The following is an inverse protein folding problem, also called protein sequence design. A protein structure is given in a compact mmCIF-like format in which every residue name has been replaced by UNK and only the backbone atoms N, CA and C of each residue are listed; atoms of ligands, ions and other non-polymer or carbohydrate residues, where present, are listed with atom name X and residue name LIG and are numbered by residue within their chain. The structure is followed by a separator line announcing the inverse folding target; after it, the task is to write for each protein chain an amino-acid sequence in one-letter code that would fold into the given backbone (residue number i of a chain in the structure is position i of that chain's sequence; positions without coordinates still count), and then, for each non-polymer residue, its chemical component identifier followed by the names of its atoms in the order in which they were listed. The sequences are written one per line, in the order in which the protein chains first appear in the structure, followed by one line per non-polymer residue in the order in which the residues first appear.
data_IF_497838194427
#
_entry.id   IF_497838194427
#
_cell.length_a   1.000
_cell.length_b   1.000
_cell.length_c   1.000
_cell.angle_alpha   90.00
_cell.angle_beta   90.00
_cell.angle_gamma   90.00
#
_symmetry.space_group_name_H-M   'P 1'
#
loop_
_entity.id
_entity.type
_entity.pdbx_description
1 polymer ?
#
# COMPACT_ATOMS: atom_id res chain seq x y z
N UNK A 1 24.18 -15.42 -6.59
CA UNK A 1 23.98 -14.36 -7.55
C UNK A 1 24.41 -12.87 -7.73
N UNK A 2 25.76 -12.89 -6.86
CA UNK A 2 26.42 -12.16 -7.22
C UNK A 2 26.17 -10.76 -6.14
N UNK A 3 25.09 -10.71 -5.86
CA UNK A 3 24.56 -9.85 -4.48
C UNK A 3 25.14 -10.23 -3.24
N UNK A 4 25.86 -9.07 -2.77
CA UNK A 4 26.43 -9.60 -1.28
C UNK A 4 25.31 -8.83 -0.25
N UNK A 5 24.50 -9.81 0.25
CA UNK A 5 23.63 -9.56 1.13
C UNK A 5 24.25 -8.62 2.66
N UNK A 6 23.83 -7.59 3.23
CA UNK A 6 24.06 -7.28 4.19
C UNK A 6 23.59 -8.08 5.63
N UNK A 7 24.17 -7.87 6.54
CA UNK A 7 24.14 -9.14 8.20
C UNK A 7 22.23 -8.93 8.55
N UNK A 8 21.53 -7.73 8.05
CA UNK A 8 20.18 -7.84 8.35
C UNK A 8 19.43 -8.69 7.28
N UNK A 9 19.92 -8.69 5.80
CA UNK A 9 19.43 -9.15 4.84
C UNK A 9 19.71 -10.44 4.61
N UNK A 10 20.25 -11.37 5.43
CA UNK A 10 20.95 -12.49 5.85
C UNK A 10 20.08 -12.54 7.11
N UNK A 11 19.77 -12.44 7.49
CA UNK A 11 18.80 -12.67 9.24
C UNK A 11 17.12 -12.42 8.49
N UNK A 12 16.96 -11.47 7.35
CA UNK A 12 15.58 -11.78 7.05
C UNK A 12 15.20 -13.00 6.51
N UNK A 13 16.53 -13.14 5.14
CA UNK A 13 16.39 -14.52 4.41
C UNK A 13 15.99 -15.43 4.99
N UNK A 14 16.71 -15.83 6.17
CA UNK A 14 17.19 -16.91 7.17
C UNK A 14 15.40 -16.56 7.88
N UNK A 15 14.98 -15.87 8.39
CA UNK A 15 13.46 -15.62 9.04
C UNK A 15 12.42 -16.44 8.27
N UNK A 16 12.44 -15.73 6.94
CA UNK A 16 11.01 -15.83 6.15
C UNK A 16 11.50 -17.39 5.66
N UNK A 17 12.50 -17.78 5.26
CA UNK A 17 12.99 -19.01 4.76
C UNK A 17 12.61 -20.32 6.14
N UNK A 18 12.19 -19.94 7.26
CA UNK A 18 11.97 -20.66 8.41
C UNK A 18 10.76 -22.01 7.92
N UNK A 19 11.00 -23.17 8.26
CA UNK A 19 9.98 -23.56 8.04
C UNK A 19 9.95 -24.77 9.64
N UNK A 20 8.89 -25.33 10.11
CA UNK A 20 8.51 -25.95 10.72
C UNK A 20 8.62 -27.60 10.62
N UNK A 21 8.49 -28.64 11.35
CA UNK A 21 9.00 -30.13 11.50
C UNK A 21 8.30 -30.66 10.18
N UNK A 22 6.65 -30.21 9.82
CA UNK A 22 5.95 -30.55 8.67
C UNK A 22 7.03 -30.35 7.17
N UNK A 23 7.84 -28.57 7.15
CA UNK A 23 7.83 -28.42 5.99
C UNK A 23 7.42 -27.29 5.84
N UNK A 24 6.53 -26.55 6.55
CA UNK A 24 5.62 -25.65 6.35
C UNK A 24 6.25 -24.48 7.00
N UNK A 25 6.08 -23.04 6.41
CA UNK A 25 6.34 -22.00 6.68
C UNK A 25 5.86 -21.59 8.04
N UNK A 26 6.75 -21.22 8.72
CA UNK A 26 6.67 -20.63 10.22
C UNK A 26 5.53 -19.35 10.18
N UNK A 27 6.31 -18.69 9.26
CA UNK A 27 5.73 -17.50 9.28
C UNK A 27 4.78 -17.13 7.49
N UNK A 28 3.55 -17.86 7.27
CA UNK A 28 2.98 -17.24 6.34
C UNK A 28 2.92 -15.96 5.71
N UNK A 29 3.17 -15.41 6.42
CA UNK A 29 2.61 -13.67 6.78
C UNK A 29 4.21 -12.95 6.95
N UNK A 30 4.13 -12.50 6.15
CA UNK A 30 5.83 -11.61 6.22
C UNK A 30 5.53 -9.80 6.32
N UNK A 31 5.88 -8.86 7.15
CA UNK A 31 5.44 -7.61 6.79
C UNK A 31 7.12 -7.20 7.19
N UNK A 32 7.24 -6.19 6.41
CA UNK A 32 8.61 -5.82 6.50
C UNK A 32 8.78 -4.56 6.04
N UNK A 33 9.12 -3.43 7.22
CA UNK A 33 8.70 -2.10 7.58
C UNK A 33 9.98 -1.70 7.30
N UNK A 34 10.68 -0.61 6.55
CA UNK A 34 12.28 -0.29 6.46
C UNK A 34 12.00 1.33 5.71
N UNK A 35 13.36 1.97 5.97
CA UNK A 35 13.10 3.44 5.19
C UNK A 35 13.62 3.18 4.28
N UNK A 36 13.58 4.00 3.12
CA UNK A 36 13.87 4.00 2.00
C UNK A 36 15.63 3.81 1.64
N UNK A 37 15.51 3.11 0.30
CA UNK A 37 17.03 2.83 0.12
C UNK A 37 18.18 2.03 0.90
N UNK A 38 17.33 1.23 1.92
CA UNK A 38 18.30 0.05 2.71
C UNK A 38 18.14 -1.21 1.90
N UNK A 39 17.71 -1.44 0.61
CA UNK A 39 17.90 -2.63 -0.05
C UNK A 39 17.17 -3.95 0.53
N UNK A 40 15.84 -3.28 0.80
CA UNK A 40 14.53 -4.31 0.67
C UNK A 40 14.02 -5.38 -0.35
N UNK A 41 14.30 -4.66 -1.49
CA UNK A 41 13.85 -5.75 -2.66
C UNK A 41 14.65 -6.63 -2.91
N UNK A 42 15.90 -6.23 -2.80
CA UNK A 42 16.95 -6.98 -3.37
C UNK A 42 17.18 -8.53 -2.30
N UNK A 43 16.98 -8.21 -1.12
CA UNK A 43 17.06 -9.22 -0.01
C UNK A 43 15.68 -9.96 -0.80
N UNK A 44 14.54 -9.73 -0.79
CA UNK A 44 12.98 -10.19 -1.36
C UNK A 44 13.33 -10.96 -2.85
N UNK A 45 13.81 -9.94 -3.93
CA UNK A 45 14.55 -10.77 -5.01
C UNK A 45 15.50 -12.34 -4.83
N UNK A 46 16.43 -11.69 -4.57
CA UNK A 46 17.21 -13.20 -4.14
C UNK A 46 16.95 -13.93 -3.21
N UNK A 47 16.21 -14.21 -2.54
CA UNK A 47 14.76 -15.13 -2.20
C UNK A 47 14.11 -15.87 -2.99
N UNK A 48 12.83 -15.09 -3.41
CA UNK A 48 12.08 -15.84 -4.86
C UNK A 48 12.72 -16.28 -6.08
N UNK A 49 14.32 -15.10 -6.00
CA UNK A 49 14.70 -16.33 -7.46
C UNK A 49 15.16 -17.55 -6.90
N UNK A 50 15.57 -17.72 -5.59
CA UNK A 50 15.58 -18.77 -5.49
C UNK A 50 14.55 -19.80 -5.00
N UNK A 51 13.24 -19.43 -4.42
CA UNK A 51 12.17 -20.15 -4.40
C UNK A 51 11.62 -20.32 -5.64
N UNK A 52 11.79 -19.53 -6.69
CA UNK A 52 11.50 -19.80 -8.40
C UNK A 52 12.15 -20.94 -8.95
N UNK A 53 13.23 -20.03 -8.49
CA UNK A 53 14.00 -20.73 -10.25
C UNK A 53 14.80 -22.52 -9.25
N UNK A 54 14.79 -22.79 -8.02
CA UNK A 54 15.58 -24.04 -7.09
C UNK A 54 14.41 -24.59 -6.68
N UNK A 55 13.48 -24.66 -6.13
CA UNK A 55 12.72 -24.83 -5.46
C UNK A 55 11.29 -24.84 -5.88
N UNK A 56 10.88 -24.32 -7.03
CA UNK A 56 9.66 -24.57 -8.00
C UNK A 56 8.61 -23.85 -7.89
N UNK A 57 8.33 -22.77 -6.62
CA UNK A 57 7.50 -21.79 -5.85
C UNK A 57 6.83 -21.44 -6.91
N UNK A 58 5.84 -21.20 -7.47
CA UNK A 58 4.75 -19.92 -8.06
C UNK A 58 4.53 -18.91 -7.77
N UNK A 59 5.39 -17.79 -7.94
CA UNK A 59 5.25 -16.65 -7.09
C UNK A 59 5.05 -15.18 -8.09
N UNK A 60 3.69 -14.85 -7.11
CA UNK A 60 3.34 -13.62 -8.27
C UNK A 60 4.04 -12.11 -6.99
N UNK A 61 4.68 -11.46 -7.95
CA UNK A 61 5.06 -10.09 -7.90
C UNK A 61 4.68 -9.00 -7.94
N UNK A 62 4.06 -8.09 -7.15
CA UNK A 62 3.32 -7.03 -7.23
C UNK A 62 3.43 -5.65 -7.29
N UNK A 63 3.53 -4.70 -7.68
CA UNK A 63 3.87 -3.12 -7.85
C UNK A 63 2.39 -2.25 -7.83
N UNK A 64 2.55 -1.30 -7.17
CA UNK A 64 1.20 -0.14 -7.23
C UNK A 64 1.08 0.18 -8.83
N UNK A 65 2.73 0.55 -9.90
CA UNK A 65 2.22 0.92 -10.82
C UNK A 65 3.02 0.25 -12.03
N UNK A 66 2.63 0.32 -12.90
CA UNK A 66 3.68 -0.46 -14.33
C UNK A 66 4.96 0.17 -14.23
N UNK A 67 5.46 1.15 -14.23
CA UNK A 67 6.82 1.41 -14.50
C UNK A 67 7.56 0.86 -13.21
N UNK A 68 7.65 0.86 -12.12
CA UNK A 68 8.00 0.13 -10.66
C UNK A 68 7.99 -1.68 -11.05
N UNK A 69 6.35 -2.17 -12.09
CA UNK A 69 6.83 -3.24 -12.43
C UNK A 69 7.80 -4.00 -13.41
N UNK A 70 7.72 -2.71 -14.26
CA UNK A 70 8.51 -3.19 -15.35
C UNK A 70 10.03 -3.11 -15.06
N UNK A 71 10.45 -1.87 -13.59
CA UNK A 71 11.65 -1.84 -13.21
C UNK A 71 12.37 -3.09 -12.23
N UNK A 72 11.08 -4.10 -11.43
CA UNK A 72 11.35 -5.18 -10.95
C UNK A 72 11.74 -6.49 -12.09
N UNK A 73 10.79 -6.17 -13.14
CA UNK A 73 11.02 -7.05 -14.25
C UNK A 73 12.75 -7.15 -14.86
N UNK A 74 13.08 -5.87 -15.08
CA UNK A 74 14.32 -5.53 -15.33
C UNK A 74 15.65 -6.16 -14.51
N UNK A 75 15.25 -5.87 -13.18
CA UNK A 75 16.31 -6.47 -12.41
C UNK A 75 16.30 -8.11 -12.51
N UNK A 76 14.90 -8.84 -12.53
CA UNK A 76 15.19 -10.56 -12.90
C UNK A 76 16.15 -10.78 -13.71
N UNK A 77 15.84 -9.66 -15.42
CA UNK A 77 16.49 -10.17 -16.09
C UNK A 77 17.93 -9.96 -15.73
N UNK A 78 18.82 -9.43 -15.29
CA UNK A 78 19.78 -9.57 -14.88
C UNK A 78 20.30 -10.40 -13.98
N UNK A 79 19.67 -11.08 -13.69
CA UNK A 79 19.83 -12.55 -13.31
C UNK A 79 20.05 -13.50 -14.03
N UNK A 80 18.53 -13.83 -14.91
CA UNK A 80 18.42 -14.99 -15.83
C UNK A 80 18.01 -14.82 -17.09
N UNK A 81 18.42 -13.24 -17.34
CA UNK A 81 18.56 -13.39 -18.88
C UNK A 81 17.11 -12.68 -19.32
N UNK A 82 16.77 -11.65 -20.58
CA UNK A 82 15.60 -11.52 -21.01
C UNK A 82 14.91 -12.84 -22.26
N UNK A 83 15.77 -13.42 -22.69
CA UNK A 83 15.11 -14.87 -23.32
C UNK A 83 15.90 -16.15 -23.08
N UNK A 84 14.96 -17.06 -23.47
CA UNK A 84 16.18 -18.63 -22.98
C UNK A 84 17.25 -18.42 -24.06
N UNK A 85 17.98 -18.63 -23.37
CA UNK A 85 19.53 -18.94 -24.24
C UNK A 85 20.30 -17.69 -24.32
N UNK A 86 20.04 -16.52 -23.73
CA UNK A 86 20.56 -15.07 -23.65
C UNK A 86 21.82 -15.73 -23.50
N UNK A 87 22.94 -14.72 -23.81
CA UNK A 87 24.19 -14.90 -23.34
C UNK A 87 24.64 -13.14 -23.27
N UNK A 88 24.20 -12.47 -24.04
CA UNK A 88 24.45 -10.90 -23.44
C UNK A 88 23.96 -10.17 -21.88
N UNK A 89 23.03 -10.57 -21.26
CA UNK A 89 22.09 -10.35 -20.08
C UNK A 89 22.29 -11.86 -19.34
N UNK A 90 22.08 -11.68 -18.05
CA UNK A 90 22.03 -12.80 -17.24
C UNK A 90 23.22 -13.71 -16.49
N UNK A 91 22.72 -14.06 -15.32
CA UNK A 91 24.24 -14.83 -14.34
C UNK A 91 24.65 -15.67 -15.29
N UNK A 92 25.27 -16.40 -15.43
CA UNK A 92 25.71 -18.18 -16.47
C UNK A 92 24.78 -18.96 -16.30
N UNK A 93 25.13 -18.62 -14.78
CA UNK A 93 25.08 -20.10 -13.96
C UNK A 93 23.18 -20.36 -13.73
N UNK A 94 22.56 -18.78 -13.40
CA UNK A 94 21.38 -18.91 -12.87
C UNK A 94 20.27 -18.72 -14.79
N UNK A 95 20.79 -18.33 -15.80
CA UNK A 95 19.90 -18.13 -17.06
C UNK A 95 19.91 -19.65 -17.71
N UNK A 96 20.30 -20.73 -17.00
CA UNK A 96 20.22 -21.83 -17.36
C UNK A 96 19.33 -22.54 -16.81
N UNK A 97 18.55 -21.85 -15.74
CA UNK A 97 17.60 -22.69 -15.50
C UNK A 97 16.48 -21.90 -15.96
N UNK A 98 16.34 -20.95 -16.77
CA UNK A 98 15.29 -20.07 -17.41
C UNK A 98 14.78 -21.10 -18.90
N UNK A 99 13.60 -21.52 -18.57
CA UNK A 99 13.21 -21.84 -19.89
C UNK A 99 11.94 -21.64 -20.67
N UNK A 100 10.90 -20.50 -20.12
CA UNK A 100 10.34 -19.75 -21.20
C UNK A 100 10.38 -18.07 -20.76
N UNK A 101 9.84 -17.52 -21.28
CA UNK A 101 9.27 -16.16 -20.64
C UNK A 101 8.06 -15.68 -21.73
N UNK A 102 7.38 -14.97 -21.04
CA UNK A 102 6.84 -14.00 -21.48
C UNK A 102 7.14 -12.19 -21.47
N UNK A 103 6.86 -11.57 -22.47
CA UNK A 103 7.55 -10.12 -22.73
C UNK A 103 6.18 -9.31 -23.07
N UNK A 104 5.06 -9.52 -23.51
CA UNK A 104 3.86 -9.27 -23.47
C UNK A 104 2.99 -8.12 -22.35
N UNK A 105 3.05 -7.03 -22.63
CA UNK A 105 2.55 -5.83 -21.74
C UNK A 105 1.57 -6.43 -20.83
N UNK A 106 1.62 -5.95 -19.36
CA UNK A 106 1.00 -6.35 -18.25
C UNK A 106 0.89 -8.08 -18.21
N UNK A 107 1.50 -8.80 -18.86
CA UNK A 107 1.19 -10.31 -18.62
C UNK A 107 2.97 -10.94 -18.58
N UNK A 108 3.75 -10.60 -17.99
CA UNK A 108 4.96 -10.36 -17.80
C UNK A 108 5.31 -11.31 -17.03
N UNK A 109 6.14 -12.68 -16.99
CA UNK A 109 6.33 -13.85 -16.35
C UNK A 109 7.60 -14.64 -16.53
N UNK A 110 8.04 -14.79 -16.23
CA UNK A 110 9.52 -15.66 -16.28
C UNK A 110 9.26 -17.50 -15.78
N UNK A 111 9.42 -18.53 -16.37
CA UNK A 111 9.09 -20.39 -16.18
C UNK A 111 10.55 -20.53 -15.84
N UNK A 112 10.79 -21.81 -14.77
CA UNK A 112 11.72 -22.81 -14.64
C UNK A 112 11.85 -24.00 -14.69
N UNK A 113 13.21 -24.52 -15.22
CA UNK A 113 13.56 -25.63 -15.08
C UNK A 113 12.80 -26.35 -13.84
N UNK A 114 12.93 -26.06 -12.73
CA UNK A 114 12.10 -26.87 -11.46
C UNK A 114 10.90 -26.72 -11.51
N UNK A 115 10.08 -25.94 -12.95
CA UNK A 115 8.88 -26.17 -12.86
C UNK A 115 7.95 -24.75 -12.15
N UNK A 116 9.03 -23.49 -11.37
CA UNK A 116 8.43 -22.56 -10.86
C UNK A 116 8.59 -21.52 -12.02
N UNK A 117 7.56 -20.20 -11.57
CA UNK A 117 6.96 -19.28 -12.15
C UNK A 117 7.36 -17.84 -11.20
N UNK A 118 8.11 -16.58 -11.85
CA UNK A 118 7.69 -15.59 -11.34
C UNK A 118 6.82 -14.80 -12.27
N UNK A 119 5.82 -14.31 -12.05
CA UNK A 119 4.66 -13.65 -12.87
C UNK A 119 4.41 -12.19 -12.11
N UNK A 120 4.80 -10.94 -12.82
CA UNK A 120 4.99 -9.78 -12.28
C UNK A 120 3.57 -9.08 -12.88
N UNK A 121 2.73 -8.52 -12.00
CA UNK A 121 1.21 -7.64 -12.22
C UNK A 121 1.36 -6.39 -11.18
N UNK A 122 0.82 -5.47 -12.25
CA UNK A 122 0.43 -4.26 -11.56
C UNK A 122 -0.82 -4.36 -10.54
N UNK A 123 -1.12 -4.00 -9.57
CA UNK A 123 -1.80 -3.75 -8.86
C UNK A 123 -3.26 -3.13 -9.92
N UNK A 124 -4.49 -3.45 -9.96
CA UNK A 124 -5.64 -2.63 -10.39
C UNK A 124 -6.66 -4.04 -9.95
N UNK A 125 -8.28 -2.94 -9.71
CA UNK A 125 -9.22 -3.51 -9.41
C UNK A 125 -9.89 -4.35 -10.34
N UNK A 126 -8.90 -5.05 -11.44
CA UNK A 126 -9.53 -5.71 -12.30
C UNK A 126 -8.39 -6.92 -12.80
N UNK A 127 -7.58 -7.08 -11.98
CA UNK A 127 -6.32 -7.90 -12.21
C UNK A 127 -6.97 -9.58 -12.70
N UNK A 128 -6.81 -9.42 -13.48
CA UNK A 128 -7.74 -11.11 -14.15
C UNK A 128 -6.38 -12.50 -13.71
N UNK A 129 -5.84 -12.70 -12.58
CA UNK A 129 -5.06 -13.95 -12.38
C UNK A 129 -5.95 -14.90 -11.94
N UNK A 130 -5.63 -16.03 -13.69
CA UNK A 130 -6.32 -17.13 -13.94
C UNK A 130 -5.28 -18.11 -12.68
N UNK A 131 -4.07 -17.79 -12.23
CA UNK A 131 -3.30 -18.84 -11.86
C UNK A 131 -3.43 -18.63 -10.31
N UNK A 132 -2.91 -20.02 -9.91
CA UNK A 132 -2.64 -20.09 -8.39
C UNK A 132 -1.11 -19.86 -8.23
N UNK A 133 -0.98 -18.83 -6.92
CA UNK A 133 0.37 -18.78 -6.57
C UNK A 133 0.41 -19.55 -5.28
N UNK A 134 1.55 -19.64 -4.83
CA UNK A 134 2.24 -20.37 -3.66
C UNK A 134 2.67 -19.18 -2.67
N UNK A 135 3.56 -18.17 -3.59
CA UNK A 135 4.01 -17.06 -2.66
C UNK A 135 3.29 -15.51 -3.82
N UNK A 136 2.95 -14.75 -2.34
CA UNK A 136 2.73 -13.05 -3.29
C UNK A 136 3.36 -11.98 -2.39
N UNK A 137 4.20 -11.64 -3.42
CA UNK A 137 4.91 -10.65 -2.65
C UNK A 137 3.87 -8.81 -3.19
N UNK A 138 4.00 -8.27 -1.97
CA UNK A 138 3.08 -6.87 -2.59
C UNK A 138 4.55 -5.86 -1.81
N UNK A 139 4.97 -5.21 -3.02
CA UNK A 139 6.18 -4.34 -2.97
C UNK A 139 5.83 -3.28 -2.92
N UNK A 140 6.28 -1.92 -2.36
CA UNK A 140 5.68 -0.79 -1.84
C UNK A 140 3.65 -0.76 -1.23
N UNK A 141 3.63 -1.83 -0.09
CA UNK A 141 2.90 -1.98 0.49
C UNK A 141 1.99 -1.09 1.17
N UNK A 142 2.57 0.51 1.76
CA UNK A 142 2.60 1.40 1.98
C UNK A 142 0.89 2.22 0.58
N UNK A 143 1.34 1.69 -0.23
CA UNK A 143 -0.11 1.89 -1.46
C UNK A 143 -0.85 0.80 -1.21
N UNK A 144 -1.22 -0.06 -0.62
CA UNK A 144 -1.92 -1.37 -0.59
C UNK A 144 -3.13 -1.10 0.04
N UNK A 145 -4.69 -1.13 -0.66
CA UNK A 145 -5.76 -1.56 -0.21
C UNK A 145 -6.53 -2.48 -0.02
N UNK A 146 -7.40 -2.74 0.68
CA UNK A 146 -8.15 -3.90 1.11
C UNK A 146 -8.60 -4.68 -0.33
N UNK A 147 -9.15 -3.55 -1.31
CA UNK A 147 -9.58 -4.56 -2.68
C UNK A 147 -8.65 -5.03 -3.16
N UNK A 148 -7.25 -4.73 -3.24
CA UNK A 148 -6.47 -5.42 -3.99
C UNK A 148 -6.23 -6.96 -3.07
N UNK A 149 -6.08 -7.05 -2.35
CA UNK A 149 -6.09 -7.96 -1.04
C UNK A 149 -7.18 -8.96 -1.02
N UNK A 150 -7.98 -8.37 -1.32
CA UNK A 150 -9.29 -9.41 -1.29
C UNK A 150 -9.54 -10.28 -3.10
N UNK A 151 -8.87 -9.23 -4.13
CA UNK A 151 -9.05 -9.88 -5.25
C UNK A 151 -7.69 -11.19 -5.33
N UNK A 152 -6.40 -10.46 -5.02
CA UNK A 152 -5.20 -11.25 -4.77
C UNK A 152 -4.62 -12.47 -4.08
N UNK A 153 -5.67 -12.16 -2.96
CA UNK A 153 -5.04 -13.42 -1.96
C UNK A 153 -5.78 -14.65 -2.21
N UNK A 154 -7.00 -14.50 -2.52
CA UNK A 154 -7.96 -16.08 -2.92
C UNK A 154 -7.13 -17.31 -4.33
N UNK A 155 -6.24 -16.21 -4.85
CA UNK A 155 -5.02 -17.01 -5.98
C UNK A 155 -4.24 -18.08 -4.85
N UNK A 156 -3.92 -17.70 -4.15
CA UNK A 156 -2.75 -18.43 -3.00
C UNK A 156 -3.46 -19.75 -2.39
N UNK A 157 -4.98 -20.11 -2.20
CA UNK A 157 -5.88 -21.13 -1.40
C UNK A 157 -5.40 -22.06 -2.10
N UNK A 158 -5.24 -22.50 -3.53
CA UNK A 158 -5.14 -23.42 -4.60
C UNK A 158 -3.50 -24.03 -4.75
N UNK A 159 -2.73 -23.32 -4.32
CA UNK A 159 -1.11 -22.91 -4.80
C UNK A 159 -0.88 -24.90 -4.75
N UNK A 160 0.04 -25.15 -5.56
CA UNK A 160 0.33 -26.53 -6.04
C UNK A 160 1.19 -26.81 -4.65
N UNK A 161 1.65 -25.77 -4.04
CA UNK A 161 2.86 -26.44 -3.12
C UNK A 161 1.90 -26.50 -1.64
N UNK A 162 0.99 -26.27 -1.61
CA UNK A 162 0.30 -26.20 -0.15
C UNK A 162 0.84 -25.89 1.15
N UNK A 163 1.86 -24.93 0.72
CA UNK A 163 2.63 -23.80 1.63
C UNK A 163 2.97 -22.49 1.55
N UNK A 164 1.32 -22.01 1.46
CA UNK A 164 1.37 -20.27 1.03
C UNK A 164 2.02 -19.52 1.94
N UNK A 165 2.78 -18.26 1.05
CA UNK A 165 3.35 -17.31 1.61
C UNK A 165 3.03 -15.86 1.22
N UNK A 166 2.81 -14.64 1.98
CA UNK A 166 2.00 -13.47 1.41
C UNK A 166 3.38 -12.78 2.45
N UNK A 167 4.24 -11.75 1.59
CA UNK A 167 5.26 -10.91 1.71
C UNK A 167 4.63 -8.92 1.53
N UNK A 168 4.66 -8.36 2.93
CA UNK A 168 4.17 -7.13 2.29
C UNK A 168 5.03 -6.30 2.79
N UNK A 169 5.89 -5.53 1.77
CA UNK A 169 6.95 -4.74 2.18
C UNK A 169 7.09 -3.37 1.69
N UNK A 170 7.18 -2.54 2.46
CA UNK A 170 6.57 -1.40 2.75
C UNK A 170 8.14 -0.38 3.29
N UNK A 171 7.42 1.55 3.15
CA UNK A 171 8.04 2.05 3.57
C UNK A 171 6.82 2.03 4.92
N UNK A 172 6.94 3.36 6.05
CA UNK A 172 5.98 3.84 6.86
C UNK A 172 5.20 4.71 5.68
N UNK A 173 3.29 4.77 6.44
CA UNK A 173 2.86 5.36 5.57
C UNK A 173 2.50 6.95 5.99
N UNK A 174 2.06 7.38 4.82
CA UNK A 174 2.46 8.36 5.11
C UNK A 174 1.01 9.74 5.30
N UNK A 175 0.31 10.41 5.62
CA UNK A 175 -0.91 10.88 5.83
C UNK A 175 -1.52 10.51 4.27
N UNK A 176 -2.52 10.74 3.65
CA UNK A 176 -3.11 10.12 2.54
C UNK A 176 -3.02 9.03 1.63
N UNK A 177 -1.95 7.96 2.15
CA UNK A 177 -1.56 6.61 1.45
C UNK A 177 -2.55 6.10 2.16
N UNK A 178 -3.21 4.80 1.34
CA UNK A 178 -4.66 4.05 1.29
C UNK A 178 -4.12 2.86 2.34
N UNK A 179 -2.88 2.35 2.66
CA UNK A 179 -2.12 1.36 3.47
C UNK A 179 -3.46 1.06 4.72
N UNK A 180 -4.07 0.82 4.74
CA UNK A 180 -5.53 0.09 5.75
C UNK A 180 -4.87 -1.61 6.04
N UNK A 181 -4.09 -2.04 5.10
CA UNK A 181 -3.11 -3.53 5.01
C UNK A 181 -2.31 -3.32 6.41
N UNK A 182 -1.30 -2.47 5.87
CA UNK A 182 -0.18 -2.67 6.55
C UNK A 182 -0.22 -1.96 7.23
N UNK A 183 -0.91 -0.87 7.63
CA UNK A 183 -1.22 -0.39 9.07
C UNK A 183 -1.97 -1.42 10.09
N UNK A 184 -2.83 -2.26 9.56
CA UNK A 184 -3.48 -2.99 10.02
C UNK A 184 -2.58 -4.43 10.68
N UNK A 185 -1.41 -4.50 9.72
CA UNK A 185 -0.43 -6.20 9.90
C UNK A 185 0.69 -5.33 11.17
N UNK A 186 0.79 -3.92 10.64
CA UNK A 186 1.55 -3.53 12.30
C UNK A 186 0.78 -3.30 13.46
N UNK A 187 -0.13 -3.10 13.53
CA UNK A 187 -1.41 -3.01 14.21
C UNK A 187 -1.22 -4.22 15.27
N UNK A 188 -1.75 -5.48 14.41
CA UNK A 188 -1.51 -6.95 14.52
C UNK A 188 -0.31 -7.30 15.65
N UNK A 189 0.72 -6.72 14.49
CA UNK A 189 2.27 -7.53 15.15
C UNK A 189 2.88 -6.13 16.37
N UNK A 190 1.95 -5.36 16.67
CA UNK A 190 2.40 -4.99 18.21
C UNK A 190 1.35 -5.18 19.18
N UNK A 191 -0.16 -5.43 19.00
CA UNK A 191 -1.01 -6.31 19.68
C UNK A 191 -0.71 -7.96 20.31
N UNK A 192 -0.20 -8.49 18.96
CA UNK A 192 0.50 -10.03 19.25
C UNK A 192 -0.90 -10.49 19.24
N UNK A 193 -0.77 -11.49 20.32
CA UNK A 193 -2.12 -12.66 20.14
C UNK A 193 -1.89 -13.69 18.99
N UNK A 194 -3.15 -13.79 18.81
CA UNK A 194 -3.91 -15.34 17.90
C UNK A 194 -3.58 -14.77 15.99
N UNK A 195 -4.07 -13.24 16.41
CA UNK A 195 -4.18 -12.74 15.04
C UNK A 195 -2.37 -12.78 14.72
N UNK A 196 -1.49 -12.66 15.79
CA UNK A 196 0.02 -12.14 15.06
C UNK A 196 0.78 -13.62 14.98
N UNK A 197 0.02 -14.81 15.42
CA UNK A 197 0.83 -16.10 15.56
C UNK A 197 1.32 -16.61 14.41
N UNK A 198 1.17 -16.14 13.42
CA UNK A 198 1.40 -16.97 11.86
C UNK A 198 2.31 -15.67 11.30
N UNK A 199 2.51 -14.28 11.84
CA UNK A 199 2.91 -13.04 11.26
C UNK A 199 4.64 -12.66 11.48
N UNK A 200 5.67 -12.79 10.81
CA UNK A 200 7.15 -12.39 11.11
C UNK A 200 6.47 -11.16 10.85
N UNK A 201 7.29 -9.94 11.60
CA UNK A 201 7.28 -8.59 11.49
C UNK A 201 8.36 -8.06 11.37
N UNK A 202 9.20 -7.28 10.66
CA UNK A 202 10.53 -6.83 10.37
C UNK A 202 9.90 -5.05 10.38
N UNK A 203 10.64 -4.51 11.73
CA UNK A 203 10.54 -2.78 11.56
C UNK A 203 11.49 -2.06 11.97
N UNK A 204 12.27 -1.29 10.83
CA UNK A 204 13.12 -0.39 11.25
C UNK A 204 12.15 1.17 11.35
N UNK A 205 12.54 1.52 12.80
CA UNK A 205 12.16 3.12 12.70
C UNK A 205 12.32 3.54 13.89
N UNK A 206 12.59 5.24 14.29
CA UNK A 206 12.38 5.68 15.68
C UNK A 206 10.84 5.68 15.86
N UNK A 207 10.43 5.38 17.37
CA UNK A 207 9.40 6.16 18.01
C UNK A 207 9.18 7.54 18.09
N UNK A 208 9.97 8.74 18.00
CA UNK A 208 9.70 9.62 18.05
C UNK A 208 10.35 10.60 16.18
N UNK A 209 10.01 11.63 16.04
CA UNK A 209 10.44 12.31 15.22
C UNK A 209 12.00 13.08 15.48
N UNK A 210 11.84 13.85 17.04
CA UNK A 210 13.44 14.03 17.24
C UNK A 210 14.00 15.10 16.61
N UNK A 211 15.28 15.36 16.81
CA UNK A 211 16.55 15.94 15.93
C UNK A 211 16.36 14.80 14.73
N UNK A 212 16.03 15.13 13.16
CA UNK A 212 16.16 14.21 12.30
C UNK A 212 17.48 14.52 11.61
N UNK A 213 18.35 15.51 12.17
CA UNK A 213 20.01 15.81 11.87
C UNK A 213 21.14 14.75 12.92
N UNK A 214 20.32 14.47 14.16
CA UNK A 214 21.12 13.61 14.49
C UNK A 214 21.55 12.11 14.47
N UNK A 215 22.51 12.34 13.56
CA UNK A 215 23.01 11.04 12.87
C UNK A 215 23.54 9.85 13.62
N UNK A 216 23.94 9.99 14.95
CA UNK A 216 23.98 9.06 16.17
C UNK A 216 23.01 8.35 16.11
N UNK A 217 21.66 8.64 15.77
CA UNK A 217 20.30 7.88 16.01
C UNK A 217 20.16 7.06 14.37
N UNK A 218 20.87 7.22 13.15
CA UNK A 218 20.74 6.39 11.85
C UNK A 218 21.17 5.17 12.02
N UNK A 219 22.10 4.67 12.40
CA UNK A 219 22.77 3.51 12.63
C UNK A 219 21.87 1.97 13.06
N UNK A 220 20.54 2.48 13.86
CA UNK A 220 19.70 1.71 14.60
C UNK A 220 18.51 1.49 13.59
N UNK A 221 18.24 3.06 13.05
CA UNK A 221 17.01 2.45 12.15
C UNK A 221 17.62 2.54 10.47
N UNK A 222 18.51 2.53 10.07
CA UNK A 222 19.03 2.33 8.90
C UNK A 222 19.98 1.29 8.48
N UNK A 223 19.83 0.05 8.94
CA UNK A 223 20.64 -0.97 9.11
C UNK A 223 21.86 -1.07 7.75
N UNK A 224 21.63 -0.54 6.38
CA UNK A 224 22.24 -0.31 5.50
C UNK A 224 23.04 0.65 5.06
N UNK A 225 23.55 1.58 6.67
CA UNK A 225 24.05 2.42 5.93
C UNK A 225 25.36 1.81 6.31
N UNK A 226 26.91 2.88 5.51
CA UNK A 226 27.85 2.30 5.54
C UNK A 226 28.11 0.93 4.39
N UNK A 227 27.00 0.16 3.73
CA UNK A 227 26.61 -0.98 3.52
C UNK A 227 26.19 -0.57 1.43
N UNK A 228 25.45 -0.04 1.41
CA UNK A 228 24.49 0.76 0.35
C UNK A 228 23.95 1.82 0.20
N UNK A 229 23.56 2.73 1.53
CA UNK A 229 22.94 3.66 1.93
C UNK A 229 23.86 4.54 2.00
N UNK A 230 24.24 5.97 1.47
CA UNK A 230 25.50 6.69 1.31
C UNK A 230 25.08 7.99 2.34
N UNK A 231 25.91 8.22 3.17
CA UNK A 231 25.61 9.14 3.87
C UNK A 231 24.94 10.70 3.10
N UNK A 232 26.18 10.95 2.21
CA UNK A 232 25.59 12.03 1.32
C UNK A 232 24.42 12.59 0.86
N UNK A 233 24.30 10.97 0.09
CA UNK A 233 22.80 11.29 -0.58
C UNK A 233 21.70 11.24 0.65
N UNK A 234 22.07 10.52 1.63
CA UNK A 234 20.63 10.67 3.32
C UNK A 234 20.78 12.39 3.24
N UNK A 235 21.69 12.54 3.12
CA UNK A 235 22.00 14.04 4.03
C UNK A 235 21.14 15.25 2.58
N UNK A 236 21.63 14.78 1.65
CA UNK A 236 20.67 15.48 0.20
C UNK A 236 19.75 15.47 0.18
N UNK A 237 18.95 13.87 0.12
CA UNK A 237 17.66 14.29 0.35
C UNK A 237 16.51 14.68 1.06
N UNK A 238 17.23 14.38 2.38
CA UNK A 238 16.33 14.67 3.34
C UNK A 238 16.31 16.82 3.44
N UNK A 239 17.03 17.52 2.74
CA UNK A 239 16.78 18.73 2.57
C UNK A 239 16.03 19.59 2.54
N UNK A 240 15.27 18.99 1.19
CA UNK A 240 14.03 19.10 0.62
C UNK A 240 12.91 18.80 0.74
N UNK A 241 13.33 18.23 2.18
CA UNK A 241 11.84 17.56 2.47
C UNK A 241 11.62 18.73 4.07
N UNK A 242 10.21 18.39 4.66
CA UNK A 242 10.15 19.13 6.02
C UNK A 242 10.20 17.67 7.00
N UNK A 243 10.30 18.05 7.99
CA UNK A 243 11.11 17.16 9.05
C UNK A 243 10.45 15.97 9.29
N UNK A 244 8.62 16.11 9.19
CA UNK A 244 7.96 14.83 9.53
C UNK A 244 8.29 13.85 8.03
N UNK A 245 8.03 14.83 6.73
CA UNK A 245 8.24 13.40 5.84
C UNK A 245 9.93 13.12 5.60
N UNK A 246 10.74 13.76 6.39
CA UNK A 246 12.16 13.33 6.31
C UNK A 246 12.45 11.93 7.20
N UNK A 247 11.48 11.97 8.73
CA UNK A 247 11.63 11.08 9.28
C UNK A 247 10.73 10.05 9.02
N UNK A 248 9.67 9.84 8.30
CA UNK A 248 9.11 8.67 7.95
C UNK A 248 9.86 8.11 6.50
N UNK A 249 10.80 8.72 5.74
CA UNK A 249 11.06 8.13 4.66
C UNK A 249 12.48 7.96 4.80
N UNK A 250 13.48 8.54 5.72
CA UNK A 250 14.24 7.94 6.00
C UNK A 250 14.85 7.18 7.37
N UNK A 251 14.01 8.01 8.62
CA UNK A 251 14.24 7.40 9.77
C UNK A 251 12.73 6.53 10.43
N UNK A 252 12.31 5.95 9.51
CA UNK A 252 11.03 4.75 9.40
C UNK A 252 9.70 5.07 10.38
N UNK A 253 9.55 6.27 10.83
CA UNK A 253 8.94 7.34 11.82
C UNK A 253 7.55 6.86 10.97
N UNK A 254 6.52 6.08 11.75
CA UNK A 254 5.19 5.79 11.79
C UNK A 254 4.54 7.08 12.73
N UNK A 255 3.23 7.31 12.07
CA UNK A 255 2.51 8.22 12.19
C UNK A 255 2.08 7.45 13.66
N UNK A 256 1.51 8.11 14.62
CA UNK A 256 0.46 7.58 16.07
C UNK A 256 -1.00 7.53 15.47
N UNK A 257 -1.49 6.38 15.79
CA UNK A 257 -3.14 5.97 14.74
C UNK A 257 -3.72 7.18 15.39
N UNK A 258 -3.39 8.30 16.47
CA UNK A 258 -4.36 9.21 16.81
C UNK A 258 -4.21 10.52 15.51
N UNK A 259 -3.00 10.44 14.96
CA UNK A 259 -2.42 11.38 13.99
C UNK A 259 -2.59 11.01 12.58
N UNK A 260 -3.08 9.67 12.43
CA UNK A 260 -3.97 9.02 11.19
C UNK A 260 -5.08 9.59 10.80
N UNK A 261 -5.84 10.61 11.57
CA UNK A 261 -7.04 10.72 11.06
C UNK A 261 -6.71 12.42 10.09
N UNK A 262 -7.11 12.40 9.10
CA UNK A 262 -6.69 12.95 7.45
C UNK A 262 -7.05 14.40 8.30
N UNK A 263 -5.77 15.58 8.23
CA UNK A 263 -6.06 16.95 8.64
C UNK A 263 -7.00 17.45 7.65
N UNK A 264 -8.14 18.06 9.02
CA UNK A 264 -9.43 18.55 8.72
C UNK A 264 -8.61 19.70 7.80
N UNK A 265 -10.01 19.61 6.18
CA UNK A 265 -9.53 20.61 5.56
C UNK A 265 -9.14 22.19 6.08
N UNK A 266 -10.66 22.49 7.04
CA UNK A 266 -10.55 22.93 7.69
C UNK A 266 -10.18 23.58 9.09
N UNK A 267 -9.51 24.01 9.56
CA UNK A 267 -8.25 23.95 10.84
C UNK A 267 -9.72 23.88 12.04
N UNK A 268 -9.78 23.32 13.31
CA UNK A 268 -10.67 23.34 14.52
C UNK A 268 -10.82 24.45 14.91
N UNK A 269 -10.32 25.60 14.79
CA UNK A 269 -10.30 26.51 15.43
C UNK A 269 -11.74 27.61 14.23
N UNK A 270 -11.08 27.94 13.29
CA UNK A 270 -12.18 28.18 12.04
C UNK A 270 -13.14 27.35 11.98
N UNK A 271 -13.34 26.11 12.25
CA UNK A 271 -14.52 25.73 12.22
C UNK A 271 -15.39 25.74 13.48
N UNK A 272 -14.96 26.31 14.19
CA UNK A 272 -15.52 26.40 15.85
C UNK A 272 -16.02 27.84 16.02
N UNK A 273 -15.13 28.98 15.03
CA UNK A 273 -15.70 30.08 14.52
C UNK A 273 -17.38 30.19 14.06
N UNK A 274 -17.23 29.06 12.88
CA UNK A 274 -18.22 29.07 12.25
C UNK A 274 -19.71 28.28 12.81
N UNK A 275 -19.25 27.22 14.14
CA UNK A 275 -20.48 27.13 14.93
C UNK A 275 -21.71 27.88 14.87
N UNK A 276 -22.87 27.30 15.08
CA UNK A 276 -23.76 28.23 15.76
C UNK A 276 -25.28 27.18 16.21
N UNK A 277 -25.87 27.82 16.98
CA UNK A 277 -26.56 26.63 18.30
C UNK A 277 -27.72 25.93 17.62
N UNK A 278 -28.25 26.85 16.45
CA UNK A 278 -29.46 26.55 15.42
C UNK A 278 -29.25 27.14 13.89
N UNK A 279 -29.94 26.72 13.07
CA UNK A 279 -29.80 27.31 11.81
C UNK A 279 -31.12 28.12 12.27
N UNK A 280 -30.97 28.92 10.50
CA UNK A 280 -31.87 29.95 10.10
C UNK A 280 -33.74 28.97 10.22
N UNK A 281 -34.49 30.06 10.12
CA UNK A 281 -36.00 29.88 10.13
C UNK A 281 -35.86 29.62 8.41
N UNK A 282 -36.57 28.51 8.20
CA UNK A 282 -36.65 28.05 6.84
C UNK A 282 -37.72 28.45 6.46
N UNK A 283 -38.20 29.60 5.50
CA UNK A 283 -39.43 29.84 4.26
C UNK A 283 -39.19 29.79 3.48
N UNK A 284 -40.45 30.48 2.33
CA UNK A 284 -40.17 30.57 0.88
C UNK A 284 -39.08 31.09 -0.03
N UNK A 285 -38.65 31.93 0.73
CA UNK A 285 -37.58 32.91 -0.23
C UNK A 285 -36.35 32.32 0.43
N UNK A 286 -36.04 31.64 1.08
CA UNK A 286 -34.73 31.02 1.54
C UNK A 286 -33.58 30.28 0.17
N UNK A 287 -33.05 30.54 -0.26
CA UNK A 287 -32.24 29.54 -1.44
C UNK A 287 -31.74 28.59 -0.67
N UNK A 288 -32.22 27.33 -1.08
CA UNK A 288 -31.48 26.11 -0.10
C UNK A 288 -31.26 25.02 -2.20
N UNK A 289 -29.49 24.96 -1.55
CA UNK A 289 -28.56 24.14 -2.27
C UNK A 289 -27.77 22.56 -1.63
N UNK A 290 -28.05 21.79 -2.53
CA UNK A 290 -27.77 20.69 -1.96
C UNK A 290 -26.76 20.01 -1.78
N UNK A 291 -25.28 19.75 -2.08
CA UNK A 291 -24.69 19.10 -2.49
C UNK A 291 -24.58 17.26 -1.82
N UNK A 292 -23.98 16.79 -2.91
CA UNK A 292 -23.54 15.28 -2.89
C UNK A 292 -22.29 14.42 -3.10
N UNK A 293 -21.52 13.82 -2.43
CA UNK A 293 -20.06 13.52 -2.46
C UNK A 293 -19.94 12.16 -2.06
N UNK A 294 -19.82 11.26 -2.75
CA UNK A 294 -19.11 10.22 -2.44
C UNK A 294 -17.89 9.79 -2.10
N UNK A 295 -16.90 8.96 -0.74
CA UNK A 295 -15.98 8.56 -1.16
C UNK A 295 -14.97 7.94 -2.01
N UNK A 296 -13.95 8.04 -2.47
CA UNK A 296 -13.56 7.40 -3.43
C UNK A 296 -13.07 5.93 -3.68
N UNK A 297 -13.65 5.04 -2.64
CA UNK A 297 -13.95 4.02 -2.65
C UNK A 297 -15.67 3.47 -2.98
N UNK A 298 -16.78 4.00 -2.45
CA UNK A 298 -17.61 4.31 -2.35
C UNK A 298 -18.87 4.14 -1.34
N UNK A 299 -17.77 3.69 -0.03
CA UNK A 299 -18.25 2.87 0.67
C UNK A 299 -19.25 3.86 1.76
N UNK A 300 -19.00 5.55 1.46
CA UNK A 300 -19.72 6.64 2.06
C UNK A 300 -19.82 7.40 1.31
N UNK A 301 -21.66 7.92 1.70
CA UNK A 301 -22.11 8.99 1.57
C UNK A 301 -22.40 9.67 2.24
N UNK A 302 -22.32 11.08 1.63
CA UNK A 302 -22.21 12.41 2.53
C UNK A 302 -23.33 13.66 1.55
N UNK A 303 -24.02 13.83 2.28
CA UNK A 303 -25.17 14.85 1.74
C UNK A 303 -25.65 15.98 2.12
N UNK A 304 -24.69 17.29 2.11
CA UNK A 304 -24.79 18.67 2.77
C UNK A 304 -25.76 19.63 1.90
N UNK A 305 -26.73 20.22 3.07
CA UNK A 305 -27.37 21.18 2.82
C UNK A 305 -26.78 23.17 3.06
N UNK A 306 -27.03 23.58 2.18
CA UNK A 306 -26.26 25.17 2.17
C UNK A 306 -27.84 26.00 1.93
N UNK A 307 -28.06 26.75 3.12
CA UNK A 307 -29.28 27.87 3.66
C UNK A 307 -28.93 28.91 3.60
N UNK A 308 -29.70 29.78 2.68
CA UNK A 308 -29.21 30.97 2.40
C UNK A 308 -30.15 31.78 2.55
N UNK A 309 -30.80 33.13 4.23
CA UNK A 309 -31.89 33.66 3.86
C UNK A 309 -31.76 34.75 3.26
N UNK A 310 -33.05 35.26 3.23
CA UNK A 310 -33.14 36.79 1.99
C UNK A 310 -32.01 37.49 2.65
N UNK A 311 -31.18 38.29 2.05
CA UNK A 311 -30.46 39.95 2.54
C UNK A 311 -29.73 39.42 3.13
N UNK A 312 -29.33 37.73 3.64
CA UNK A 312 -28.02 37.49 4.71
C UNK A 312 -26.92 37.29 3.67
N UNK A 313 -25.79 37.92 4.45
CA UNK A 313 -24.18 37.65 3.67
C UNK A 313 -23.99 36.52 3.94
N UNK A 314 -24.51 35.99 4.95
CA UNK A 314 -23.77 33.99 5.34
C UNK A 314 -24.80 33.23 4.79
N UNK A 315 -24.03 32.52 4.77
CA UNK A 315 -25.02 30.60 4.23
C UNK A 315 -24.50 29.58 5.89
N UNK A 316 -25.97 29.10 5.77
CA UNK A 316 -25.62 27.89 6.97
C UNK A 316 -25.43 27.24 6.15
N UNK A 317 -24.43 26.04 6.66
CA UNK A 317 -24.63 24.84 6.08
C UNK A 317 -24.77 23.62 7.15
N UNK A 318 -25.43 22.67 6.87
CA UNK A 318 -25.65 21.43 7.57
C UNK A 318 -24.92 19.95 6.62
N UNK A 319 -24.89 19.10 7.35
CA UNK A 319 -24.69 17.51 7.30
C UNK A 319 -25.81 16.95 7.64
N UNK A 320 -26.88 17.04 6.68
CA UNK A 320 -27.89 15.82 7.01
C UNK A 320 -27.60 14.16 7.08
N UNK A 321 -26.68 13.68 6.29
CA UNK A 321 -26.25 12.97 6.40
C UNK A 321 -25.13 12.41 5.67
N UNK A 322 -23.71 11.32 6.44
CA UNK A 322 -22.94 11.05 6.50
C UNK A 322 -22.69 9.49 6.53
N UNK A 323 -22.90 8.46 5.65
CA UNK A 323 -23.64 7.36 6.22
C UNK A 323 -23.34 6.49 4.39
N UNK A 324 -22.82 4.75 5.54
CA UNK A 324 -23.12 3.81 4.08
C UNK A 324 -24.30 3.77 3.25
N UNK A 325 -23.88 4.09 1.54
CA UNK A 325 -25.01 3.72 0.71
C UNK A 325 -25.80 2.43 0.85
N UNK A 326 -25.24 1.33 1.35
CA UNK A 326 -26.01 0.29 1.18
C UNK A 326 -27.55 0.02 1.65
N UNK A 327 -27.99 -0.50 1.23
CA UNK A 327 -28.27 -1.43 -0.32
C UNK A 327 -27.71 -1.18 -1.18
N UNK A 328 -28.16 0.04 -1.13
CA UNK A 328 -27.80 0.91 -2.70
C UNK A 328 -28.28 2.13 -2.73
N UNK A 329 -27.59 3.28 -3.82
CA UNK A 329 -27.91 4.50 -3.89
C UNK A 329 -29.50 5.24 -4.16
N UNK A 330 -30.14 4.31 -4.42
CA UNK A 330 -31.68 4.20 -4.15
C UNK A 330 -32.52 5.51 -3.75
N UNK A 331 -32.25 5.16 -2.42
CA UNK A 331 -32.70 6.01 -1.00
C UNK A 331 -31.93 7.47 -1.16
N UNK A 332 -31.39 7.63 -1.69
CA UNK A 332 -30.68 8.95 -1.77
C UNK A 332 -31.41 10.15 -3.53
N UNK A 333 -31.43 9.16 -4.34
CA UNK A 333 -32.46 9.70 -5.54
C UNK A 333 -33.88 10.13 -4.81
N UNK A 334 -34.27 8.79 -4.28
CA UNK A 334 -35.74 9.44 -4.06
C UNK A 334 -35.74 10.41 -2.96
N UNK A 335 -34.88 10.50 -1.66
CA UNK A 335 -34.42 11.48 -1.19
C UNK A 335 -34.74 12.98 -1.58
N UNK A 336 -33.50 13.09 -2.92
CA UNK A 336 -33.63 14.40 -3.81
C UNK A 336 -34.95 14.75 -4.04
N UNK A 337 -35.15 13.59 -5.08
CA UNK A 337 -36.58 14.11 -6.03
C UNK A 337 -37.54 14.48 -5.32
N UNK A 338 -38.06 13.90 -3.50
CA UNK A 338 -38.99 14.31 -3.06
C UNK A 338 -38.40 15.91 -2.54
N UNK A 339 -37.87 16.32 -2.51
CA UNK A 339 -37.66 17.58 -2.46
C UNK A 339 -36.92 18.84 -3.21
N UNK A 340 -36.81 18.39 -4.76
CA UNK A 340 -36.52 18.67 -5.78
C UNK A 340 -37.35 20.32 -6.20
N UNK A 341 -38.26 20.68 -5.41
CA UNK A 341 -38.96 22.00 -5.73
C UNK A 341 -38.32 22.62 -4.00
N UNK A 342 -37.90 22.50 -3.94
CA UNK A 342 -37.11 23.61 -2.77
C UNK A 342 -35.83 23.64 -2.93
N UNK A 343 -35.46 22.73 -3.77
CA UNK A 343 -33.66 23.08 -3.98
C UNK A 343 -33.58 23.87 -5.25
N UNK A 344 -32.73 25.41 -5.04
CA UNK A 344 -32.06 26.52 -6.01
C UNK A 344 -31.17 25.36 -7.42
N UNK A 345 -30.47 24.57 -6.48
CA UNK A 345 -29.38 23.51 -7.07
C UNK A 345 -28.64 22.48 -6.24
N UNK A 346 -28.67 21.04 -7.12
CA UNK A 346 -28.11 19.50 -6.30
C UNK A 346 -26.71 19.89 -7.29
N UNK A 347 -25.88 19.63 -6.56
CA UNK A 347 -24.47 19.14 -6.90
C UNK A 347 -24.34 18.28 -6.77
N UNK A 348 -23.47 16.81 -7.69
CA UNK A 348 -23.31 15.85 -7.62
C UNK A 348 -21.82 15.70 -7.63
N UNK A 349 -21.27 15.19 -6.88
CA UNK A 349 -19.31 14.74 -7.29
C UNK A 349 -19.68 13.74 -7.65
N UNK A 350 -19.68 13.30 -9.50
CA UNK A 350 -19.64 12.12 -9.59
C UNK A 350 -18.32 11.70 -10.58
N UNK A 351 -17.19 12.25 -10.37
CA UNK A 351 -16.06 12.21 -10.54
C UNK A 351 -15.31 10.98 -10.18
N UNK A 352 -15.45 10.89 -8.89
CA UNK A 352 -14.13 10.03 -7.78
C UNK A 352 -14.58 8.79 -7.85
N UNK A 353 -15.61 8.46 -8.48
CA UNK A 353 -16.21 7.00 -8.97
C UNK A 353 -16.38 6.40 -10.30
N UNK A 354 -15.80 7.09 -11.23
CA UNK A 354 -16.27 6.73 -12.86
C UNK A 354 -14.69 6.24 -13.14
#
# INVERSE_FOLDING_TARGET
MGYKLVPWQEQLAHDIGAVDASGKWVHPRVGISIPRQQGKSVDIIVWVAVMAALAGYKVLWTEHNYSTTMEMVDRFRKIFGRRVGDTSEGIPRWRKLLVEVCSQTGQEWMRFSSGGVIQFSTRTKSSRLGFSFDIVIYDEAQELTGIHTQVINPTTTSGAKHNLMIVYAGTPTRAGNPAEVFKNLRQQAWEGGEKASDLLWLEYGVEEVGDIWDESRWPEVMPSLGYHADIRAIRTGMKDMDELGAAQEYLGYWLPPQNQVEKPVIGSDAWGECLVESGPELNADCRICAGVRFSADGSTVAVACAVRPPGSPTVHVELPFCKDPEPSTDWLAYWIAARAGRYACVAIDGKAGA
#
